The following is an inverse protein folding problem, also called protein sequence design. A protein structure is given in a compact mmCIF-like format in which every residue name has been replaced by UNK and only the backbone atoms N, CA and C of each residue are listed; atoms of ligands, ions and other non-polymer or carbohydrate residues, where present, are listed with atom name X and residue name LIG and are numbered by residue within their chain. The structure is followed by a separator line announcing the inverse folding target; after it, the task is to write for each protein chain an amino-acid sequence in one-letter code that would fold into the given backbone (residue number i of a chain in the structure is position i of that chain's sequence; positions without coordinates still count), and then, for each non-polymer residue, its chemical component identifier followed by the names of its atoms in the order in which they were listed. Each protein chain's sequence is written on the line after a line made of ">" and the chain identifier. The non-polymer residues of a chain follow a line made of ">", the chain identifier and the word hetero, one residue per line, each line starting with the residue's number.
data_IF_554370881488
#
_entry.id   IF_554370881488
#
_cell.length_a   1.000
_cell.length_b   1.000
_cell.length_c   1.000
_cell.angle_alpha   90.00
_cell.angle_beta   90.00
_cell.angle_gamma   90.00
#
_symmetry.space_group_name_H-M   'P 1'
#
loop_
_entity.id
_entity.type
_entity.pdbx_description
1 polymer ?
#
# COMPACT_ATOMS: atom_id res chain seq x y z
N UNK A 1 12.27 9.61 -35.53
CA UNK A 1 12.65 9.88 -34.60
C UNK A 1 12.19 8.96 -33.60
N UNK A 2 13.01 7.67 -34.08
CA UNK A 2 13.04 6.17 -32.97
C UNK A 2 14.68 6.22 -32.53
N UNK A 3 15.19 6.92 -32.61
CA UNK A 3 16.69 6.38 -32.26
C UNK A 3 16.76 6.40 -30.82
N UNK A 4 16.05 7.00 -29.95
CA UNK A 4 15.99 7.56 -28.58
C UNK A 4 15.33 6.79 -27.99
N UNK A 5 14.19 5.93 -28.41
CA UNK A 5 13.42 5.24 -27.83
C UNK A 5 14.47 4.10 -27.73
N UNK A 6 14.93 3.61 -26.81
CA UNK A 6 15.42 2.47 -26.21
C UNK A 6 14.91 1.49 -26.04
N UNK A 7 15.01 -0.08 -26.31
CA UNK A 7 14.23 -0.93 -26.27
C UNK A 7 13.93 -1.41 -24.87
N UNK A 8 13.94 -0.47 -23.91
CA UNK A 8 13.36 -0.61 -22.55
C UNK A 8 12.11 -0.08 -22.74
N UNK A 9 11.70 0.65 -23.52
CA UNK A 9 10.32 1.32 -23.05
C UNK A 9 9.41 1.14 -23.86
N UNK A 10 9.62 -0.21 -24.60
CA UNK A 10 8.26 -0.69 -25.74
C UNK A 10 8.26 -2.12 -25.04
N UNK A 11 8.75 -2.39 -23.96
CA UNK A 11 8.10 -3.63 -23.25
C UNK A 11 6.40 -3.11 -22.64
N UNK A 12 5.49 -3.43 -23.43
CA UNK A 12 4.30 -3.45 -22.23
C UNK A 12 4.81 -3.52 -20.96
N UNK A 13 4.79 -2.79 -20.12
CA UNK A 13 5.24 -3.19 -19.02
C UNK A 13 4.39 -4.35 -18.26
N UNK A 14 4.28 -5.32 -18.02
CA UNK A 14 3.41 -6.36 -17.19
C UNK A 14 2.98 -6.45 -16.18
N UNK A 15 2.72 -4.67 -15.96
CA UNK A 15 2.04 -4.20 -15.10
C UNK A 15 0.73 -4.13 -15.62
N UNK A 16 0.52 -3.53 -16.78
CA UNK A 16 -0.36 -3.58 -17.60
C UNK A 16 -1.77 -4.30 -17.86
N UNK A 17 -1.22 -5.97 -17.93
CA UNK A 17 -1.94 -6.43 -17.57
C UNK A 17 -2.92 -7.17 -16.22
N UNK A 18 -2.41 -6.60 -15.40
CA UNK A 18 -3.10 -6.64 -14.30
C UNK A 18 -3.84 -8.24 -13.25
N UNK A 19 -2.92 -8.96 -14.21
CA UNK A 19 -2.96 -10.45 -13.38
C UNK A 19 -1.70 -10.39 -12.07
N UNK A 20 -0.63 -9.83 -12.16
CA UNK A 20 0.06 -9.40 -11.06
C UNK A 20 0.28 -8.21 -9.93
N UNK A 21 -0.84 -7.73 -10.02
CA UNK A 21 -1.30 -7.17 -9.50
C UNK A 21 -2.00 -7.50 -7.77
N UNK A 22 -2.73 -8.66 -8.39
CA UNK A 22 -3.32 -9.04 -6.47
C UNK A 22 -2.81 -10.44 -6.41
N UNK A 23 -1.83 -11.35 -7.33
CA UNK A 23 -0.78 -12.13 -6.25
C UNK A 23 0.34 -11.64 -5.64
N UNK A 24 0.82 -10.79 -6.33
CA UNK A 24 2.26 -9.80 -5.46
C UNK A 24 1.59 -9.36 -4.04
N UNK A 25 1.61 -10.40 -3.37
CA UNK A 25 1.97 -9.86 -2.01
C UNK A 25 3.27 -8.95 -1.79
N UNK A 26 2.92 -7.57 -1.44
CA UNK A 26 4.33 -6.95 -1.72
C UNK A 26 5.57 -7.18 -0.32
N UNK A 27 5.97 -8.14 -0.37
CA UNK A 27 6.71 -8.38 0.75
C UNK A 27 7.81 -7.55 1.07
N UNK A 28 7.69 -6.52 1.98
CA UNK A 28 8.89 -5.48 2.33
C UNK A 28 9.83 -6.08 2.53
N UNK A 29 10.67 -6.95 2.33
CA UNK A 29 12.16 -7.12 2.18
C UNK A 29 13.14 -6.17 1.79
N UNK A 30 12.49 -5.24 0.86
CA UNK A 30 13.90 -4.03 0.42
C UNK A 30 13.55 -3.25 1.57
N UNK A 31 13.30 -3.71 2.61
CA UNK A 31 13.05 -2.38 3.67
C UNK A 31 13.94 -2.80 4.98
N UNK A 32 15.13 -2.26 5.39
CA UNK A 32 15.80 -3.30 6.48
C UNK A 32 15.27 -2.27 7.85
N UNK A 33 13.56 -3.21 8.22
CA UNK A 33 12.91 -3.39 9.26
C UNK A 33 13.69 -3.04 10.62
N UNK A 34 14.50 -3.61 10.70
CA UNK A 34 15.39 -3.92 11.93
C UNK A 34 16.49 -2.87 12.23
N UNK A 35 16.81 -2.19 11.19
CA UNK A 35 17.77 -0.83 11.24
C UNK A 35 17.06 0.88 11.44
N UNK A 36 15.75 0.76 10.41
CA UNK A 36 14.73 2.01 10.43
C UNK A 36 13.78 2.48 11.23
N UNK A 37 13.76 3.02 12.10
CA UNK A 37 12.75 3.17 13.02
C UNK A 37 11.60 4.26 12.19
N UNK A 38 10.15 3.93 12.16
CA UNK A 38 9.46 4.94 11.68
C UNK A 38 8.50 6.21 13.25
N UNK A 39 8.44 7.19 13.26
CA UNK A 39 7.91 8.31 14.12
C UNK A 39 7.35 7.64 15.28
N UNK A 40 7.39 7.74 16.27
CA UNK A 40 6.65 7.08 17.13
C UNK A 40 5.34 7.05 17.32
N UNK A 41 5.02 8.57 17.28
CA UNK A 41 3.47 8.44 17.71
C UNK A 41 2.93 8.31 15.93
N UNK A 42 3.50 8.11 14.81
CA UNK A 42 3.23 7.77 13.32
C UNK A 42 2.97 6.17 13.50
N UNK A 43 3.93 5.47 14.26
CA UNK A 43 3.66 4.13 13.76
C UNK A 43 2.39 3.52 14.95
N UNK A 44 2.62 4.47 16.13
CA UNK A 44 1.00 3.79 16.82
C UNK A 44 -0.07 4.63 16.51
N UNK A 45 0.01 5.49 15.49
CA UNK A 45 -1.33 6.12 14.88
C UNK A 45 -2.05 4.75 13.82
N UNK A 46 -0.75 4.28 12.93
CA UNK A 46 -1.07 3.33 12.18
C UNK A 46 -1.39 1.80 12.76
N UNK A 47 -0.93 1.39 13.65
CA UNK A 47 -1.12 0.14 14.48
C UNK A 47 -2.00 0.42 15.08
N UNK A 48 -2.59 1.36 15.72
CA UNK A 48 -3.79 1.35 16.63
C UNK A 48 -4.74 1.24 15.76
N UNK A 49 -4.98 1.95 14.35
CA UNK A 49 -6.16 1.45 13.40
C UNK A 49 -5.90 0.23 12.59
N UNK A 50 -4.94 -0.55 12.66
CA UNK A 50 -4.91 -2.02 12.08
C UNK A 50 -5.46 -2.81 13.22
N UNK A 51 -5.06 -2.52 14.56
CA UNK A 51 -5.53 -3.65 15.30
C UNK A 51 -6.84 -3.18 15.48
N UNK A 52 -7.27 -1.78 15.76
CA UNK A 52 -8.80 -2.34 16.17
C UNK A 52 -9.84 -2.35 15.16
N UNK A 53 -9.14 -2.47 13.95
CA UNK A 53 -9.72 -2.97 12.74
C UNK A 53 -9.91 -4.50 12.82
N UNK A 54 -8.99 -4.80 13.34
CA UNK A 54 -8.81 -6.48 13.76
C UNK A 54 -9.99 -7.06 14.55
N UNK A 55 -10.20 -6.11 15.64
CA UNK A 55 -10.82 -6.83 17.11
C UNK A 55 -12.26 -6.15 16.86
N UNK A 56 -12.79 -5.25 15.67
CA UNK A 56 -13.93 -4.88 15.50
C UNK A 56 -14.38 -5.55 15.08
N UNK A 57 -14.10 -6.71 13.95
CA UNK A 57 -14.63 -7.51 13.21
C UNK A 57 -15.32 -8.89 14.45
N UNK A 58 -13.92 -8.81 15.11
CA UNK A 58 -14.44 -9.72 16.02
C UNK A 58 -15.21 -9.92 17.49
N UNK A 59 -15.70 -8.37 17.51
CA UNK A 59 -16.69 -8.14 18.80
C UNK A 59 -18.13 -7.65 18.24
N UNK A 60 -18.88 -8.15 19.23
CA UNK A 60 -20.36 -7.88 18.75
C UNK A 60 -21.18 -6.58 19.40
N UNK A 61 -19.93 -5.64 19.99
CA UNK A 61 -20.01 -4.59 20.58
C UNK A 61 -19.88 -3.29 19.30
N UNK A 62 -21.38 -2.59 19.32
CA UNK A 62 -21.44 -1.49 18.21
C UNK A 62 -20.54 -0.37 18.09
N UNK A 63 -19.01 -0.53 18.94
CA UNK A 63 -18.26 0.28 18.40
C UNK A 63 -17.65 1.01 16.66
N UNK A 64 -18.05 1.64 16.15
CA UNK A 64 -17.84 2.44 14.99
C UNK A 64 -16.58 2.25 14.83
N UNK A 65 -15.66 2.00 14.46
CA UNK A 65 -14.18 2.22 14.12
C UNK A 65 -14.04 2.33 12.51
N UNK A 66 -13.35 3.66 12.08
CA UNK A 66 -13.24 4.04 10.80
C UNK A 66 -12.49 3.02 10.10
N UNK A 67 -12.89 2.69 8.71
CA UNK A 67 -12.34 1.27 7.92
C UNK A 67 -10.99 1.98 7.28
N UNK A 68 -10.54 3.43 6.91
CA UNK A 68 -10.18 4.53 6.36
C UNK A 68 -9.24 4.77 7.09
N UNK A 69 -7.40 4.87 6.97
CA UNK A 69 -7.32 5.59 7.52
C UNK A 69 -6.33 6.55 6.53
N UNK A 70 -6.62 8.03 6.51
CA UNK A 70 -5.96 9.34 5.65
C UNK A 70 -4.83 9.47 6.48
N UNK A 71 -3.71 9.20 6.00
CA UNK A 71 -2.24 10.21 5.85
C UNK A 71 -1.96 11.02 5.16
N UNK A 72 -1.69 12.69 5.70
CA UNK A 72 -1.58 13.63 4.89
C UNK A 72 -0.39 14.50 5.40
N UNK A 73 0.28 15.62 4.47
CA UNK A 73 1.43 16.03 4.80
C UNK A 73 2.02 17.06 3.97
N UNK A 74 3.46 17.45 4.02
CA UNK A 74 3.89 17.81 3.14
C UNK A 74 4.84 17.00 1.92
N UNK A 75 4.88 17.09 0.97
CA UNK A 75 5.57 16.16 0.30
C UNK A 75 7.10 16.32 0.60
N UNK A 76 7.77 15.07 0.36
CA UNK A 76 9.10 14.60 1.13
C UNK A 76 9.25 14.22 2.46
N UNK A 77 8.32 14.45 3.05
CA UNK A 77 8.49 13.98 3.99
C UNK A 77 8.35 12.46 4.67
N UNK A 78 8.13 11.70 3.42
CA UNK A 78 8.68 9.81 3.58
C UNK A 78 7.14 9.61 4.40
N UNK A 79 6.03 9.94 3.81
CA UNK A 79 4.75 9.30 4.42
C UNK A 79 4.71 7.57 4.06
N UNK A 80 4.79 7.49 2.75
CA UNK A 80 4.91 6.10 2.40
C UNK A 80 5.56 5.82 2.87
N UNK A 81 6.70 5.73 2.96
CA UNK A 81 8.47 4.98 3.55
C UNK A 81 7.52 4.79 5.14
N UNK A 82 6.86 5.35 5.71
CA UNK A 82 6.83 4.96 7.46
C UNK A 82 5.71 4.29 7.27
N UNK A 83 4.48 4.51 6.35
CA UNK A 83 3.55 3.21 6.18
C UNK A 83 4.20 1.86 6.28
N UNK A 84 5.08 1.51 5.36
CA UNK A 84 5.39 0.52 4.65
C UNK A 84 6.41 -0.32 5.64
N UNK A 85 7.20 0.92 6.69
CA UNK A 85 8.29 0.58 7.55
C UNK A 85 7.35 0.04 9.15
N UNK A 86 6.56 0.88 9.13
CA UNK A 86 5.58 0.19 10.35
C UNK A 86 4.73 -1.28 9.93
N UNK A 87 4.15 -1.07 9.03
CA UNK A 87 3.55 -2.98 8.27
C UNK A 87 4.85 -3.75 8.41
N UNK A 88 5.99 -3.32 7.96
CA UNK A 88 6.83 -4.74 7.92
C UNK A 88 6.91 -4.71 9.32
N UNK A 89 7.46 -4.33 10.49
CA UNK A 89 7.33 -4.38 11.43
C UNK A 89 6.60 -4.86 11.78
N UNK A 90 4.82 -4.58 12.16
CA UNK A 90 3.99 -5.83 12.37
C UNK A 90 3.96 -6.87 11.71
N UNK A 91 4.67 -7.00 10.91
CA UNK A 91 4.60 -8.28 9.71
C UNK A 91 3.27 -8.70 9.03
N UNK A 92 2.73 -7.12 8.71
CA UNK A 92 1.56 -7.42 7.82
C UNK A 92 2.37 -7.37 6.47
N UNK A 93 1.35 -7.40 5.44
CA UNK A 93 1.99 -7.70 4.36
C UNK A 93 0.90 -7.20 3.57
N UNK A 94 1.06 -5.80 3.15
CA UNK A 94 0.33 -4.83 2.29
C UNK A 94 0.10 -5.31 0.41
N UNK A 95 -1.45 -4.84 0.15
CA UNK A 95 -1.76 -4.62 -1.01
C UNK A 95 -1.54 -3.64 -1.39
N UNK A 96 -0.30 -2.98 -2.15
CA UNK A 96 0.13 -1.75 -2.48
C UNK A 96 -0.35 -1.33 -3.88
N UNK A 97 -1.09 -0.24 -4.53
CA UNK A 97 -1.58 0.83 -5.49
C UNK A 97 -1.18 2.18 -5.29
N UNK A 98 -0.62 2.50 -6.31
CA UNK A 98 -0.15 3.74 -7.09
C UNK A 98 -1.73 4.21 -7.38
N UNK A 99 -1.32 5.94 -7.47
CA UNK A 99 -2.53 6.55 -7.72
C UNK A 99 -2.77 6.44 -9.50
N UNK A 100 -1.40 6.20 -10.15
CA UNK A 100 -1.44 6.63 -11.76
C UNK A 100 -2.08 4.83 -12.26
N UNK A 101 -2.12 4.28 -11.05
CA UNK A 101 -3.04 3.16 -11.44
C UNK A 101 -4.88 3.43 -10.96
N UNK A 102 -5.05 3.99 -10.64
CA UNK A 102 -6.15 4.23 -10.22
C UNK A 102 -6.76 5.37 -11.09
N UNK A 103 -6.12 5.97 -11.44
CA UNK A 103 -6.35 6.61 -12.68
C UNK A 103 -6.53 6.35 -13.99
N UNK A 104 -6.05 4.88 -14.28
CA UNK A 104 -5.92 4.69 -15.75
C UNK A 104 -7.85 3.84 -16.35
N UNK A 105 -7.88 4.12 -17.34
CA UNK A 105 -9.08 3.96 -17.91
C UNK A 105 -9.82 2.40 -17.62
N UNK A 106 -8.88 1.50 -17.10
CA UNK A 106 -9.24 0.22 -16.99
C UNK A 106 -9.48 -0.29 -15.45
N UNK A 107 -9.28 0.95 -14.45
CA UNK A 107 -9.01 1.00 -13.20
C UNK A 107 -10.41 0.72 -12.16
N UNK A 108 -11.10 0.00 -13.25
CA UNK A 108 -12.21 0.07 -12.29
C UNK A 108 -12.86 -1.37 -12.21
N UNK A 109 -11.99 -2.24 -12.99
CA UNK A 109 -11.60 -3.57 -12.59
C UNK A 109 -11.24 -4.12 -11.57
N UNK A 110 -10.39 -3.46 -10.91
CA UNK A 110 -9.55 -3.68 -9.35
C UNK A 110 -11.24 -3.98 -8.41
N UNK A 111 -11.95 -3.25 -8.54
CA UNK A 111 -13.05 -2.96 -7.26
C UNK A 111 -13.84 -4.22 -7.77
N UNK A 112 -14.10 -4.69 -8.73
CA UNK A 112 -15.30 -5.61 -9.25
C UNK A 112 -14.81 -6.76 -8.36
N UNK A 113 -13.34 -6.89 -8.11
CA UNK A 113 -12.57 -8.47 -8.06
C UNK A 113 -12.90 -8.49 -6.24
N UNK A 114 -12.71 -7.57 -5.05
CA UNK A 114 -12.46 -7.49 -4.15
C UNK A 114 -14.09 -8.16 -3.21
N UNK A 115 -14.73 -8.90 -3.86
CA UNK A 115 -16.03 -9.65 -3.39
C UNK A 115 -15.78 -10.90 -2.88
#
# INVERSE_FOLDING_TARGET
>A
DALFAGDTLGVDSDLVTGELRWTSRSTLKHLDASRLLPPERFAQAVAVHVARNFFASSSTSTNRVPLVLGIWGHKGVGKSLNVELTLARMGVEPVIMSAGEMEDGVAGVPAERIR
#
